data_IF_153582901079
#
_entry.id   IF_153582901079
#
_cell.length_a   1.000
_cell.length_b   1.000
_cell.length_c   1.000
_cell.angle_alpha   90.00
_cell.angle_beta   90.00
_cell.angle_gamma   90.00
#
_symmetry.space_group_name_H-M   'P 1'
#
loop_
_entity.id
_entity.type
_entity.pdbx_description
1 polymer ?
#
# COMPACT_ATOMS: atom_id res chain seq x y z
N UNK A 1 42.12 55.65 -18.97
CA UNK A 1 42.03 53.74 -19.62
C UNK A 1 40.58 53.69 -19.16
N UNK A 2 39.26 54.04 -19.51
CA UNK A 2 38.49 53.23 -18.99
C UNK A 2 38.26 52.08 -18.91
N UNK A 3 37.93 51.58 -17.74
CA UNK A 3 37.74 49.97 -17.23
C UNK A 3 35.80 49.76 -17.78
N UNK A 4 35.58 49.41 -18.59
CA UNK A 4 33.94 48.83 -18.39
C UNK A 4 34.09 47.51 -17.81
N UNK A 5 33.49 47.99 -16.37
CA UNK A 5 33.07 46.87 -15.69
C UNK A 5 32.04 46.14 -16.87
N UNK A 6 32.65 45.16 -17.07
CA UNK A 6 31.66 43.95 -17.69
C UNK A 6 30.32 43.75 -16.29
N UNK A 7 28.90 43.80 -16.57
CA UNK A 7 27.76 43.40 -15.78
C UNK A 7 27.90 42.26 -15.04
N UNK A 8 28.03 41.73 -13.67
CA UNK A 8 28.14 41.20 -12.96
C UNK A 8 27.42 39.87 -12.77
N UNK A 9 28.38 38.93 -13.85
CA UNK A 9 26.87 37.41 -14.00
C UNK A 9 26.75 36.95 -12.32
N UNK A 10 25.38 36.82 -12.07
CA UNK A 10 25.38 36.64 -11.00
C UNK A 10 25.96 35.40 -10.37
N UNK A 11 26.59 34.41 -9.57
CA UNK A 11 27.17 33.44 -9.60
C UNK A 11 25.88 32.32 -9.46
N UNK A 12 26.44 31.12 -9.94
CA UNK A 12 25.26 30.61 -9.97
C UNK A 12 24.62 29.43 -8.65
N UNK A 13 23.43 29.36 -9.02
CA UNK A 13 22.75 29.18 -7.78
C UNK A 13 22.19 27.54 -8.54
N UNK A 14 22.77 26.79 -7.85
CA UNK A 14 21.79 25.75 -8.29
C UNK A 14 21.55 24.47 -6.96
N UNK A 15 21.23 23.26 -7.54
CA UNK A 15 21.23 22.03 -6.52
C UNK A 15 22.19 21.09 -7.17
N UNK A 16 23.08 20.11 -6.38
CA UNK A 16 23.58 18.88 -6.68
C UNK A 16 23.25 17.96 -7.47
N UNK A 17 21.55 17.94 -7.20
CA UNK A 17 20.73 16.80 -8.15
C UNK A 17 19.35 17.44 -8.67
N UNK A 18 19.21 17.56 -9.78
CA UNK A 18 17.64 17.58 -10.23
C UNK A 18 16.88 16.81 -10.05
N UNK A 19 17.39 15.50 -10.03
CA UNK A 19 15.97 14.94 -9.56
C UNK A 19 16.52 13.31 -9.04
N UNK A 20 15.45 12.61 -7.78
CA UNK A 20 16.03 11.53 -6.80
C UNK A 20 14.89 10.92 -7.04
N UNK A 21 14.87 9.76 -6.61
CA UNK A 21 13.74 8.64 -6.66
C UNK A 21 13.74 8.00 -5.18
N UNK A 22 12.74 7.63 -4.67
CA UNK A 22 12.97 6.75 -3.14
C UNK A 22 11.83 6.14 -3.59
N UNK A 23 11.73 5.09 -2.88
CA UNK A 23 10.90 3.63 -2.86
C UNK A 23 9.31 3.86 -1.97
N UNK A 24 8.81 2.82 -2.50
CA UNK A 24 7.40 3.68 -1.79
C UNK A 24 6.99 3.92 0.02
N UNK A 25 8.03 3.02 0.72
CA UNK A 25 8.12 2.96 2.60
C UNK A 25 8.70 4.48 2.68
N UNK A 26 9.08 5.68 1.37
CA UNK A 26 9.64 6.59 2.12
C UNK A 26 10.78 6.76 1.84
N UNK A 27 11.63 7.59 2.30
CA UNK A 27 13.39 7.31 2.15
C UNK A 27 13.60 9.37 2.85
N UNK A 28 15.28 9.15 2.59
CA UNK A 28 15.50 10.60 2.73
C UNK A 28 16.72 10.17 1.36
N UNK A 29 16.70 11.89 0.95
CA UNK A 29 18.04 12.17 0.25
C UNK A 29 18.60 13.43 0.39
N UNK A 30 19.92 13.28 0.32
CA UNK A 30 20.69 14.52 0.34
C UNK A 30 20.50 15.43 -0.93
N UNK A 31 20.34 16.72 -0.80
CA UNK A 31 20.71 17.77 -1.97
C UNK A 31 21.36 18.31 -1.41
N UNK A 32 22.77 18.96 -2.01
CA UNK A 32 23.49 20.20 -1.53
C UNK A 32 23.17 21.53 -2.31
N UNK A 33 22.48 22.63 -1.88
CA UNK A 33 22.39 24.00 -2.20
C UNK A 33 23.60 24.18 -2.58
N UNK A 34 24.13 24.70 -3.83
CA UNK A 34 25.36 24.99 -4.40
C UNK A 34 25.40 26.50 -4.67
N UNK A 35 26.15 27.44 -4.02
CA UNK A 35 26.68 28.61 -4.08
C UNK A 35 27.75 28.97 -4.01
N UNK A 36 28.64 30.17 -4.83
CA UNK A 36 29.73 30.52 -4.84
C UNK A 36 29.60 31.86 -3.66
N UNK A 37 28.44 32.24 -3.64
CA UNK A 37 28.34 33.28 -2.56
C UNK A 37 28.05 32.69 -1.07
N UNK A 38 29.26 32.83 -0.35
CA UNK A 38 29.62 32.29 0.92
C UNK A 38 28.35 33.01 1.39
N UNK A 39 27.44 34.03 1.43
CA UNK A 39 26.55 35.22 2.18
C UNK A 39 25.38 35.09 1.28
N UNK A 40 24.93 34.44 0.39
CA UNK A 40 23.66 33.84 -0.49
C UNK A 40 22.62 33.19 0.80
N UNK A 41 21.77 33.96 1.28
CA UNK A 41 20.61 33.26 1.44
C UNK A 41 19.43 32.88 0.78
N UNK A 42 19.10 31.45 1.06
CA UNK A 42 18.15 31.25 0.37
C UNK A 42 17.07 30.34 1.33
N UNK A 43 15.87 29.94 0.46
CA UNK A 43 14.25 29.43 1.31
C UNK A 43 14.43 28.05 -0.04
N UNK A 44 13.24 27.76 0.91
CA UNK A 44 12.89 26.45 0.41
C UNK A 44 11.37 27.34 0.04
N UNK A 45 10.93 27.37 -1.26
CA UNK A 45 9.84 28.53 -2.01
C UNK A 45 8.84 27.32 -2.00
N UNK A 46 8.81 26.43 -2.24
CA UNK A 46 7.55 25.44 -2.14
C UNK A 46 8.09 23.88 -1.71
N UNK A 47 7.26 23.14 -1.67
CA UNK A 47 7.72 21.67 -0.85
C UNK A 47 6.27 20.92 -0.75
N UNK A 48 6.32 20.04 -1.52
CA UNK A 48 5.05 18.74 -1.60
C UNK A 48 4.76 18.60 -0.15
N UNK A 49 3.19 18.50 0.20
CA UNK A 49 2.80 18.02 1.60
C UNK A 49 3.54 16.75 2.46
N UNK A 50 3.79 15.72 1.34
CA UNK A 50 4.52 14.55 1.50
C UNK A 50 6.25 14.59 2.02
N UNK A 51 6.68 15.15 1.20
CA UNK A 51 8.03 15.62 1.46
C UNK A 51 8.73 17.09 2.50
N UNK A 52 9.05 16.75 3.42
CA UNK A 52 10.01 17.30 4.51
C UNK A 52 11.14 17.89 4.60
N UNK A 53 11.43 18.68 4.39
CA UNK A 53 13.16 19.47 4.73
C UNK A 53 13.64 19.47 5.99
N UNK A 54 15.20 18.81 6.42
CA UNK A 54 16.11 19.55 7.52
C UNK A 54 16.07 20.62 7.59
N UNK A 55 15.60 21.49 6.57
CA UNK A 55 16.15 23.21 6.87
C UNK A 55 15.00 23.90 5.55
N UNK A 56 14.55 24.48 6.02
CA UNK A 56 13.55 25.24 5.21
C UNK A 56 14.17 26.66 4.19
N UNK A 57 15.32 27.00 5.12
CA UNK A 57 16.39 28.31 5.31
C UNK A 57 17.79 27.66 5.37
N UNK A 58 18.35 28.55 4.93
CA UNK A 58 20.09 28.92 5.34
C UNK A 58 21.16 30.08 4.28
N UNK A 59 21.96 29.51 4.37
CA UNK A 59 22.67 30.93 3.96
C UNK A 59 24.40 29.92 2.93
N UNK A 60 24.60 30.49 1.89
CA UNK A 60 25.82 29.81 1.15
C UNK A 60 25.57 28.06 1.02
N UNK A 61 26.49 27.76 0.72
CA UNK A 61 26.50 25.94 0.53
C UNK A 61 25.79 25.21 1.47
N UNK A 62 25.17 24.93 1.45
CA UNK A 62 24.36 23.92 2.44
C UNK A 62 23.74 22.46 2.06
N UNK A 63 24.17 21.17 2.67
CA UNK A 63 23.49 20.18 2.35
C UNK A 63 21.74 20.36 3.88
N UNK A 64 20.94 19.84 2.65
CA UNK A 64 19.14 19.78 3.06
C UNK A 64 19.11 18.03 2.61
N UNK A 65 18.62 17.74 3.77
CA UNK A 65 17.93 16.27 3.64
C UNK A 65 16.18 16.59 3.37
N UNK A 66 16.06 15.92 2.37
CA UNK A 66 14.57 15.77 1.88
C UNK A 66 13.84 14.23 2.18
N UNK A 67 12.77 14.48 3.38
CA UNK A 67 12.17 13.06 3.33
C UNK A 67 11.01 12.79 3.05
N UNK A 68 10.69 12.24 2.06
CA UNK A 68 9.24 11.71 1.82
C UNK A 68 8.71 10.57 2.76
N UNK A 69 7.81 11.24 3.16
CA UNK A 69 6.58 10.09 3.47
C UNK A 69 6.38 8.90 2.44
N UNK A 70 5.51 8.01 3.45
CA UNK A 70 5.61 6.36 3.15
C UNK A 70 4.43 7.35 1.89
N UNK A 71 4.40 6.25 0.61
CA UNK A 71 3.38 6.26 -0.42
C UNK A 71 2.37 4.82 -0.38
N UNK A 72 1.28 4.57 -0.05
CA UNK A 72 0.67 3.81 0.27
C UNK A 72 -0.64 3.36 -1.18
N UNK A 73 -0.45 4.52 -2.30
CA UNK A 73 -0.61 4.20 -3.57
C UNK A 73 -0.08 3.00 -3.89
N UNK A 74 -0.89 2.20 -4.93
CA UNK A 74 -0.08 1.87 -6.03
C UNK A 74 0.56 2.20 -7.05
N UNK A 75 -0.07 3.31 -7.07
CA UNK A 75 0.24 4.50 -7.99
C UNK A 75 1.35 5.01 -7.43
N UNK A 76 2.98 5.24 -8.28
CA UNK A 76 4.11 6.10 -8.10
C UNK A 76 3.66 7.19 -8.09
N UNK A 77 4.46 8.37 -7.19
CA UNK A 77 4.08 9.84 -7.39
C UNK A 77 5.19 10.34 -7.71
N UNK A 78 5.25 11.87 -8.28
CA UNK A 78 6.40 12.60 -8.31
C UNK A 78 6.02 14.16 -7.37
N UNK A 79 6.88 14.60 -7.35
CA UNK A 79 6.73 16.07 -6.83
C UNK A 79 8.19 17.32 -6.54
N UNK A 80 7.55 18.61 -6.98
CA UNK A 80 9.12 19.47 -6.83
C UNK A 80 9.12 20.46 -6.29
N UNK A 81 10.18 20.26 -5.43
CA UNK A 81 10.88 21.37 -4.15
C UNK A 81 11.37 22.07 -4.88
N UNK A 82 11.08 23.15 -4.88
CA UNK A 82 11.67 24.48 -5.53
C UNK A 82 12.54 25.35 -3.82
N UNK A 83 13.42 25.78 -4.88
CA UNK A 83 14.63 26.58 -3.70
C UNK A 83 14.88 27.88 -4.59
N UNK A 84 14.59 29.17 -3.88
CA UNK A 84 14.98 30.05 -4.07
C UNK A 84 16.04 30.93 -2.95
N UNK A 85 16.96 31.62 -4.00
CA UNK A 85 17.76 32.81 -3.33
C UNK A 85 17.52 33.89 -2.85
N UNK A 86 17.96 34.93 -2.19
CA UNK A 86 17.75 35.82 -1.74
C UNK A 86 17.62 37.24 -2.90
N UNK A 87 18.48 36.88 -4.23
CA UNK A 87 18.69 37.46 -5.44
C UNK A 87 17.66 37.18 -6.69
N UNK A 88 17.04 36.36 -6.04
CA UNK A 88 15.44 35.76 -6.60
C UNK A 88 15.68 34.80 -7.98
N UNK A 89 16.99 34.04 -7.81
CA UNK A 89 17.55 33.02 -8.47
C UNK A 89 16.62 31.69 -8.19
N UNK A 90 15.74 30.78 -9.15
CA UNK A 90 15.36 29.27 -8.51
C UNK A 90 16.27 28.34 -9.26
N UNK A 91 16.31 27.21 -8.55
CA UNK A 91 16.49 25.88 -8.82
C UNK A 91 15.27 25.00 -8.07
N UNK A 92 15.52 23.50 -8.60
CA UNK A 92 14.60 22.86 -8.08
C UNK A 92 15.14 21.24 -8.01
N UNK A 93 14.71 20.42 -7.35
CA UNK A 93 14.88 18.81 -7.63
C UNK A 93 13.31 18.31 -7.69
N UNK A 94 13.48 17.75 -8.46
CA UNK A 94 11.61 16.57 -8.82
C UNK A 94 12.30 15.53 -7.72
N UNK A 95 11.31 14.75 -6.88
CA UNK A 95 11.50 13.62 -6.29
C UNK A 95 10.16 12.50 -6.95
N UNK A 96 11.08 11.74 -7.06
CA UNK A 96 9.88 10.97 -8.12
C UNK A 96 9.95 9.60 -6.38
N UNK A 97 8.44 8.93 -6.36
CA UNK A 97 8.51 8.23 -5.24
C UNK A 97 7.90 6.76 -6.33
N UNK A 98 7.83 5.78 -5.61
CA UNK A 98 7.66 4.30 -6.23
C UNK A 98 5.99 4.17 -6.02
N UNK A 99 5.16 3.50 -6.26
CA UNK A 99 3.85 3.11 -5.95
C UNK A 99 3.70 2.08 -4.61
N UNK A 100 3.44 1.87 -3.63
CA UNK A 100 3.34 0.43 -2.86
C UNK A 100 3.15 -0.66 -3.75
N UNK A 101 3.72 -1.63 -3.35
CA UNK A 101 3.18 -2.85 -3.48
C UNK A 101 2.47 -3.51 -2.98
N UNK A 102 1.24 -4.32 -3.67
CA UNK A 102 -0.14 -4.18 -3.09
C UNK A 102 -0.11 -5.98 -2.95
N UNK A 103 -0.60 -6.40 -1.84
CA UNK A 103 -0.49 -7.48 -1.31
C UNK A 103 -1.73 -7.75 -0.86
N UNK A 104 -1.82 -9.63 -0.63
CA UNK A 104 -3.12 -9.92 0.04
C UNK A 104 -4.66 -9.22 -0.46
N UNK A 105 -5.04 -9.15 0.13
CA UNK A 105 -6.65 -8.56 -0.46
C UNK A 105 -6.72 -7.50 -1.01
N UNK A 106 -5.79 -6.14 -0.87
CA UNK A 106 -6.06 -5.01 -1.65
C UNK A 106 -4.88 -5.42 -3.39
N UNK A 107 -4.59 -5.92 -3.30
CA UNK A 107 -4.12 -6.47 -4.43
C UNK A 107 -5.14 -7.29 -5.30
N UNK A 108 -6.36 -8.91 -4.14
CA UNK A 108 -7.08 -8.94 -5.17
C UNK A 108 -8.13 -7.92 -5.69
N UNK A 109 -8.28 -6.84 -4.82
CA UNK A 109 -9.39 -5.77 -5.09
C UNK A 109 -8.53 -4.90 -6.55
N UNK A 110 -7.52 -4.98 -6.13
CA UNK A 110 -6.92 -4.25 -7.59
C UNK A 110 -6.77 -5.08 -9.32
N UNK A 111 -6.86 -6.44 -9.10
CA UNK A 111 -6.62 -7.91 -10.06
C UNK A 111 -8.36 -8.12 -10.57
N UNK A 112 -9.18 -7.72 -9.49
CA UNK A 112 -10.60 -8.17 -9.52
C UNK A 112 -11.90 -6.97 -10.05
N UNK A 113 -11.12 -5.87 -9.88
CA UNK A 113 -12.36 -4.70 -10.01
C UNK A 113 -11.69 -3.83 -11.07
N UNK A 114 -12.60 -2.98 -11.94
CA UNK A 114 -12.58 -1.89 -12.19
C UNK A 114 -11.77 -1.08 -11.58
N UNK A 115 -10.39 -0.05 -11.79
CA UNK A 115 -9.92 0.95 -11.47
C UNK A 115 -10.70 2.10 -10.71
N UNK A 116 -12.10 2.64 -11.36
CA UNK A 116 -12.75 3.24 -10.69
C UNK A 116 -13.87 2.48 -10.02
N UNK A 117 -13.92 1.35 -9.25
CA UNK A 117 -14.76 0.56 -8.53
C UNK A 117 -15.08 1.58 -7.08
N UNK A 118 -16.25 1.79 -6.61
CA UNK A 118 -16.59 2.64 -5.93
C UNK A 118 -16.18 1.70 -4.42
N UNK A 119 -15.19 2.10 -3.36
CA UNK A 119 -15.08 1.75 -2.23
C UNK A 119 -16.13 0.95 -1.11
N UNK A 120 -17.27 1.08 -1.12
CA UNK A 120 -18.71 0.21 -1.15
C UNK A 120 -18.63 -1.05 -1.48
N UNK A 121 -18.52 -1.10 -2.65
CA UNK A 121 -18.15 -2.56 -3.17
C UNK A 121 -17.00 -2.94 -3.36
N UNK A 122 -15.44 -2.82 -3.38
CA UNK A 122 -14.64 -3.31 -2.88
C UNK A 122 -14.52 -3.63 -1.11
N UNK A 123 -15.49 -3.42 -0.38
CA UNK A 123 -15.03 -3.55 0.80
C UNK A 123 -14.96 -4.62 1.25
N UNK A 124 -14.34 -5.43 1.92
CA UNK A 124 -14.52 -7.13 2.52
C UNK A 124 -15.85 -7.96 2.50
N UNK A 125 -16.98 -6.69 3.11
CA UNK A 125 -17.84 -7.17 3.28
C UNK A 125 -19.39 -7.00 2.36
N UNK A 126 -18.41 -6.32 1.82
CA UNK A 126 -19.54 -5.93 0.49
C UNK A 126 -20.07 -7.65 -0.47
N UNK A 127 -20.91 -7.32 -0.84
CA UNK A 127 -21.50 -8.41 -1.93
C UNK A 127 -22.07 -7.92 -3.12
N UNK A 128 -20.85 -7.65 -4.19
CA UNK A 128 -21.60 -7.03 -5.40
C UNK A 128 -21.69 -7.82 -6.36
N UNK A 129 -22.03 -8.79 -6.16
CA UNK A 129 -22.33 -10.22 -6.85
C UNK A 129 -24.15 -10.11 -6.66
N UNK A 130 -24.25 -9.83 -5.32
CA UNK A 130 -26.00 -10.20 -4.95
C UNK A 130 -26.53 -11.46 -4.65
N UNK A 131 -25.46 -12.42 -4.33
CA UNK A 131 -25.23 -13.75 -3.58
C UNK A 131 -25.51 -14.11 -2.28
N UNK A 132 -25.14 -13.09 -1.47
CA UNK A 132 -24.90 -13.28 -0.23
C UNK A 132 -23.42 -13.36 0.46
N UNK A 133 -22.72 -13.92 -0.78
CA UNK A 133 -20.95 -14.42 -0.46
C UNK A 133 -20.68 -12.80 -0.12
N UNK A 134 -20.13 -12.52 0.40
CA UNK A 134 -18.68 -11.37 0.90
C UNK A 134 -17.62 -11.77 0.13
N UNK A 135 -17.12 -10.12 0.06
CA UNK A 135 -15.72 -10.24 -0.67
C UNK A 135 -14.73 -10.95 -0.65
N UNK A 136 -14.82 -10.76 1.46
CA UNK A 136 -13.75 -11.51 1.88
C UNK A 136 -13.57 -13.38 2.08
N UNK A 137 -14.93 -13.60 2.08
CA UNK A 137 -15.49 -14.76 1.50
C UNK A 137 -14.68 -15.45 -0.41
N UNK A 138 -15.51 -14.33 -0.92
CA UNK A 138 -14.99 -14.92 -2.09
C UNK A 138 -12.90 -14.75 -2.60
N UNK A 139 -12.46 -13.71 -1.62
CA UNK A 139 -11.06 -13.76 -1.88
C UNK A 139 -10.26 -14.94 -1.26
N UNK A 140 -11.06 -15.63 0.16
CA UNK A 140 -10.29 -16.52 0.89
C UNK A 140 -10.66 -17.80 0.28
N UNK A 141 -11.70 -18.00 -0.36
CA UNK A 141 -12.09 -19.39 -1.58
C UNK A 141 -11.39 -18.98 -2.76
N UNK A 142 -11.27 -18.03 -3.28
CA UNK A 142 -10.91 -17.74 -4.69
C UNK A 142 -11.58 -18.31 -6.10
N UNK A 143 -12.62 -17.08 -5.05
CA UNK A 143 -13.88 -17.02 -6.26
C UNK A 143 -13.49 -15.49 -6.93
N UNK A 144 -14.39 -15.74 -7.74
CA UNK A 144 -14.77 -14.35 -8.91
C UNK A 144 -15.63 -12.93 -8.08
N UNK A 145 -15.76 -12.19 -7.25
CA UNK A 145 -16.30 -11.25 -6.51
C UNK A 145 -17.51 -10.70 -7.70
N UNK A 146 -17.86 -10.52 -8.87
CA UNK A 146 -18.48 -9.88 -9.54
C UNK A 146 -19.14 -11.00 -10.22
N UNK A 147 -19.18 -12.24 -9.66
CA UNK A 147 -19.97 -13.68 -10.38
C UNK A 147 -20.61 -13.98 -9.29
N UNK A 148 -22.23 -14.30 -9.40
CA UNK A 148 -22.57 -14.90 -8.46
C UNK A 148 -22.07 -16.91 -8.30
N UNK A 149 -21.58 -16.94 -6.77
CA UNK A 149 -21.50 -18.14 -6.70
C UNK A 149 -23.02 -18.99 -5.61
N UNK A 150 -22.59 -20.41 -5.70
CA UNK A 150 -23.63 -21.42 -4.43
C UNK A 150 -22.52 -21.21 -3.15
N UNK A 151 -23.11 -21.66 -2.28
CA UNK A 151 -22.33 -22.17 -1.31
C UNK A 151 -20.80 -22.66 -1.22
N UNK A 152 -19.83 -22.12 -0.83
CA UNK A 152 -18.50 -22.48 -0.92
C UNK A 152 -17.86 -23.51 -0.64
N UNK A 153 -18.41 -23.66 0.51
CA UNK A 153 -18.29 -24.50 1.69
C UNK A 153 -19.93 -25.95 1.56
N UNK A 154 -19.19 -27.07 1.78
CA UNK A 154 -19.95 -28.59 1.43
C UNK A 154 -19.67 -28.89 2.56
N UNK A 155 -21.14 -29.67 3.00
CA UNK A 155 -21.28 -30.29 4.49
C UNK A 155 -21.81 -31.94 4.41
N UNK A 156 -20.94 -32.86 5.19
CA UNK A 156 -21.12 -34.24 4.82
C UNK A 156 -21.08 -35.27 6.14
N UNK A 157 -21.53 -35.92 5.95
CA UNK A 157 -21.68 -36.78 7.12
C UNK A 157 -20.54 -37.95 6.82
N UNK A 158 -19.83 -38.74 7.60
CA UNK A 158 -18.58 -39.34 7.18
C UNK A 158 -18.16 -40.03 8.42
N UNK A 159 -17.89 -41.86 8.26
CA UNK A 159 -17.65 -42.45 9.13
C UNK A 159 -15.79 -42.33 9.44
N UNK A 160 -15.69 -41.96 10.64
CA UNK A 160 -13.95 -41.79 11.30
C UNK A 160 -13.47 -43.18 11.27
N UNK A 161 -12.51 -42.81 11.50
CA UNK A 161 -11.23 -43.94 12.04
C UNK A 161 -11.92 -44.74 13.31
N UNK A 162 -12.81 -44.23 13.84
CA UNK A 162 -13.24 -44.21 15.27
C UNK A 162 -14.54 -45.31 14.95
N UNK A 163 -15.01 -45.37 13.66
CA UNK A 163 -16.40 -46.17 13.55
C UNK A 163 -18.04 -45.24 13.71
N UNK A 164 -17.87 -43.95 13.91
CA UNK A 164 -18.65 -43.03 14.40
C UNK A 164 -18.87 -42.10 12.88
N UNK A 165 -19.94 -41.73 12.87
CA UNK A 165 -20.44 -40.70 11.87
C UNK A 165 -20.08 -39.24 12.00
N UNK A 166 -19.47 -38.40 11.68
CA UNK A 166 -18.80 -37.27 12.42
C UNK A 166 -19.41 -36.24 10.68
N UNK A 167 -19.64 -34.73 11.46
CA UNK A 167 -19.90 -33.83 10.54
C UNK A 167 -18.61 -33.53 9.63
N UNK A 168 -18.17 -33.45 8.61
CA UNK A 168 -17.26 -32.85 7.35
C UNK A 168 -17.55 -31.62 6.88
N UNK A 169 -16.81 -30.63 6.81
CA UNK A 169 -17.03 -29.23 6.36
C UNK A 169 -15.52 -29.21 5.10
N UNK A 170 -16.22 -28.86 4.08
CA UNK A 170 -14.87 -28.37 2.83
C UNK A 170 -15.29 -27.53 2.45
N UNK A 171 -14.10 -27.37 1.96
CA UNK A 171 -14.21 -25.80 1.06
C UNK A 171 -12.77 -25.68 0.37
N UNK A 172 -12.49 -24.50 -0.63
CA UNK A 172 -11.86 -24.53 -1.49
C UNK A 172 -11.00 -23.52 -0.84
N UNK A 173 -9.49 -23.00 -1.16
CA UNK A 173 -8.54 -22.20 -0.27
C UNK A 173 -8.10 -21.19 -1.68
N UNK A 174 -7.78 -20.11 -1.40
CA UNK A 174 -6.90 -19.28 -2.34
C UNK A 174 -5.78 -19.56 -1.96
N UNK A 175 -4.90 -19.84 -1.95
CA UNK A 175 -3.41 -20.00 -1.31
C UNK A 175 -2.63 -18.76 -1.86
N UNK A 176 -3.22 -17.91 -2.27
CA UNK A 176 -2.65 -16.49 -2.10
C UNK A 176 -3.17 -15.50 -1.41
N UNK A 177 -3.75 -16.42 -0.34
CA UNK A 177 -5.06 -15.65 0.37
C UNK A 177 -4.21 -15.39 1.79
N UNK A 178 -2.90 -14.87 2.36
CA UNK A 178 -1.54 -15.33 3.07
C UNK A 178 -2.31 -14.52 4.23
N UNK A 179 -3.07 -13.69 4.05
CA UNK A 179 -3.46 -12.09 4.99
C UNK A 179 -4.84 -12.86 5.95
N UNK A 180 -4.83 -13.87 5.77
CA UNK A 180 -6.71 -14.60 6.06
C UNK A 180 -6.77 -15.68 7.07
N UNK A 181 -7.42 -15.71 7.79
CA UNK A 181 -7.13 -17.26 8.60
C UNK A 181 -8.61 -17.95 8.47
N UNK A 182 -8.59 -19.12 8.34
CA UNK A 182 -9.97 -19.80 8.65
C UNK A 182 -10.25 -20.41 9.84
N UNK A 183 -11.35 -19.99 10.35
CA UNK A 183 -11.76 -20.58 11.93
C UNK A 183 -13.76 -21.43 11.19
N UNK A 184 -13.37 -22.42 12.05
CA UNK A 184 -14.75 -23.20 12.09
C UNK A 184 -15.44 -22.83 13.27
N UNK A 185 -16.57 -22.08 13.30
CA UNK A 185 -17.54 -21.54 14.79
C UNK A 185 -18.78 -22.97 14.30
N UNK A 186 -19.05 -23.31 15.30
CA UNK A 186 -20.99 -23.37 15.53
C UNK A 186 -21.27 -22.99 16.61
N UNK A 187 -23.11 -22.59 16.50
CA UNK A 187 -24.27 -22.44 17.02
C UNK A 187 -25.46 -23.21 17.02
N UNK A 188 -26.02 -23.31 17.81
CA UNK A 188 -27.10 -23.96 18.46
C UNK A 188 -28.80 -23.23 17.94
N UNK A 189 -28.53 -22.04 18.25
CA UNK A 189 -29.38 -20.77 17.91
C UNK A 189 -29.17 -19.69 16.84
N UNK A 190 -27.88 -19.69 16.36
CA UNK A 190 -27.53 -18.54 15.50
C UNK A 190 -27.21 -17.30 15.98
N UNK A 191 -27.22 -17.13 17.25
CA UNK A 191 -26.68 -16.07 18.01
C UNK A 191 -25.54 -16.61 18.74
N UNK A 192 -25.26 -17.42 19.73
CA UNK A 192 -24.24 -17.54 20.18
C UNK A 192 -23.53 -18.45 19.52
N UNK A 193 -22.07 -18.27 19.15
CA UNK A 193 -20.87 -19.01 18.41
C UNK A 193 -19.90 -19.53 19.03
N UNK A 194 -19.52 -20.59 18.71
CA UNK A 194 -18.26 -20.81 19.78
C UNK A 194 -17.27 -21.53 18.56
N UNK A 195 -16.19 -21.54 19.06
CA UNK A 195 -15.20 -21.81 17.63
C UNK A 195 -14.73 -23.27 18.09
N UNK A 196 -14.76 -24.02 17.35
CA UNK A 196 -14.42 -25.33 16.89
C UNK A 196 -12.55 -25.28 16.76
N UNK A 197 -11.97 -24.03 16.50
CA UNK A 197 -11.04 -24.12 16.03
C UNK A 197 -10.10 -23.09 14.53
N UNK A 198 -8.89 -23.00 14.40
CA UNK A 198 -8.17 -22.41 13.52
C UNK A 198 -8.19 -23.96 12.35
N UNK A 199 -8.51 -23.44 11.05
CA UNK A 199 -7.61 -24.64 10.01
C UNK A 199 -6.40 -23.94 9.27
N UNK A 200 -5.31 -24.79 9.25
CA UNK A 200 -4.28 -24.44 8.54
C UNK A 200 -4.74 -24.68 7.29
N UNK A 201 -4.60 -23.27 6.42
CA UNK A 201 -4.93 -23.32 4.89
C UNK A 201 -3.64 -22.90 3.87
N UNK A 202 -2.16 -22.56 4.90
CA UNK A 202 -1.30 -22.14 3.97
C UNK A 202 -0.82 -23.29 3.07
N UNK A 203 -0.48 -22.80 1.59
CA UNK A 203 0.27 -23.73 0.20
C UNK A 203 -1.27 -24.34 0.18
N UNK A 204 -2.22 -24.65 0.45
CA UNK A 204 -3.32 -25.40 0.41
C UNK A 204 -4.64 -25.26 -0.59
N UNK A 205 -5.03 -25.67 -1.79
CA UNK A 205 -6.34 -25.45 -2.27
C UNK A 205 -7.41 -25.65 -2.04
N UNK A 206 -7.79 -26.72 -0.88
CA UNK A 206 -8.91 -27.11 -0.67
C UNK A 206 -8.59 -27.04 0.90
N UNK A 207 -9.43 -26.85 2.13
CA UNK A 207 -9.33 -27.25 3.61
C UNK A 207 -10.44 -28.18 3.51
N UNK A 208 -10.28 -28.74 4.57
CA UNK A 208 -11.80 -29.76 5.27
C UNK A 208 -11.30 -29.44 6.96
N UNK A 209 -12.17 -29.55 7.60
CA UNK A 209 -12.72 -29.72 9.18
C UNK A 209 -13.05 -31.09 9.65
N UNK A 210 -13.22 -31.47 10.69
CA UNK A 210 -13.76 -32.78 10.82
C UNK A 210 -13.95 -32.31 12.37
N UNK A 211 -15.45 -32.66 12.33
CA UNK A 211 -15.91 -32.24 13.72
C UNK A 211 -15.51 -33.31 15.50
N UNK A 212 -15.16 -33.05 16.12
CA UNK A 212 -14.27 -33.94 17.31
C UNK A 212 -15.39 -34.64 17.49
N UNK A 213 -16.74 -34.06 18.16
CA UNK A 213 -17.83 -34.86 18.72
C UNK A 213 -18.46 -35.70 17.35
N UNK A 214 -19.03 -36.71 17.81
CA UNK A 214 -19.55 -37.58 17.06
C UNK A 214 -20.98 -37.23 17.04
N UNK A 215 -22.03 -37.60 15.89
CA UNK A 215 -23.05 -37.14 15.48
C UNK A 215 -24.25 -38.37 15.92
#
# INVERSE_FOLDING_TARGET
>A
VSSTAYPDTPAPFALSSAGETVPAGGGAVAVEVQSEEKALGWVVADCPDWISASAVSGIGRTTVILTAAENKSADGRFGTVIFRSSDKQECSVIITQDGAELTGYDKWVQDSFPPDAAADRTAADAVPAGDGIPNLMKYATGQDPLKPCGSVTKVTLEEGEDGCMHLVLRWPVNPQATDVKHEVEASTDLVDWISLGEVETAGKTAAEFWDAEPV
#
